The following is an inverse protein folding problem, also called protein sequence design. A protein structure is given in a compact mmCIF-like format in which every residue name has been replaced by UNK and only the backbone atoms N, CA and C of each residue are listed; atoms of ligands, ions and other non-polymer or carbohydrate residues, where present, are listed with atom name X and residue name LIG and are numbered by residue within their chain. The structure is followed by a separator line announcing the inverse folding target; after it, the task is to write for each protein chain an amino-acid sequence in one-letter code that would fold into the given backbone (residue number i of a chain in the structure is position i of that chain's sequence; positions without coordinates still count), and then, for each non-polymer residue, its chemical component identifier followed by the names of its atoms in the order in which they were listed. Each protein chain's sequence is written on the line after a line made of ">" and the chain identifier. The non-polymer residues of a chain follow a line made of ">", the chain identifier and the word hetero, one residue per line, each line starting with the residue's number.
data_IF_171530410826
#
_entry.id   IF_171530410826
#
_cell.length_a   1.000
_cell.length_b   1.000
_cell.length_c   1.000
_cell.angle_alpha   90.00
_cell.angle_beta   90.00
_cell.angle_gamma   90.00
#
_symmetry.space_group_name_H-M   'P 1'
#
loop_
_entity.id
_entity.type
_entity.pdbx_description
1 polymer ?
#
# COMPACT_ATOMS: atom_id res chain seq x y z
N UNK A 1 -14.67 -13.23 0.89
CA UNK A 1 -13.92 -12.08 1.16
C UNK A 1 -13.90 -11.65 -0.45
N UNK A 2 -14.15 -9.81 -0.27
CA UNK A 2 -14.33 -9.42 -1.30
C UNK A 2 -12.63 -8.24 -0.96
N UNK A 3 -11.83 -8.43 -2.26
CA UNK A 3 -10.91 -7.35 -1.88
C UNK A 3 -10.82 -6.58 -3.19
N UNK A 4 -10.25 -5.42 -3.13
CA UNK A 4 -9.73 -4.19 -3.74
C UNK A 4 -8.26 -4.60 -4.19
N UNK A 5 -7.96 -5.37 -5.51
CA UNK A 5 -6.79 -5.53 -6.21
C UNK A 5 -5.61 -4.15 -7.10
N UNK A 6 -5.20 -3.53 -6.25
CA UNK A 6 -3.89 -2.65 -6.91
C UNK A 6 -3.10 -2.71 -7.19
N UNK A 7 -2.53 -2.46 -8.68
CA UNK A 7 -1.26 -2.87 -8.91
C UNK A 7 -0.69 -1.42 -10.00
N UNK A 8 0.29 -0.84 -9.74
CA UNK A 8 1.29 0.11 -10.70
C UNK A 8 0.74 1.15 -10.51
N UNK A 9 0.33 1.77 -9.42
CA UNK A 9 -0.58 2.74 -9.07
C UNK A 9 0.15 4.39 -9.47
N UNK A 10 1.09 4.65 -8.64
CA UNK A 10 2.13 5.58 -9.29
C UNK A 10 2.10 6.91 -8.53
N UNK A 11 1.23 6.64 -7.63
CA UNK A 11 0.60 8.27 -7.15
C UNK A 11 1.40 9.07 -6.52
N UNK A 12 2.40 9.21 -7.11
CA UNK A 12 3.07 10.44 -7.29
C UNK A 12 3.31 11.21 -8.24
N UNK A 13 2.47 10.66 -9.38
CA UNK A 13 1.96 11.25 -10.40
C UNK A 13 0.71 11.91 -10.68
N UNK A 14 0.13 11.50 -9.61
CA UNK A 14 -1.53 11.69 -9.82
C UNK A 14 -1.93 13.53 -8.64
N UNK A 15 -2.52 14.10 -9.43
CA UNK A 15 -2.83 14.94 -8.74
C UNK A 15 -3.68 15.56 -7.49
N UNK A 16 -3.50 16.03 -6.45
CA UNK A 16 -3.97 15.65 -5.37
C UNK A 16 -5.85 15.30 -5.39
N UNK A 17 -6.19 16.30 -6.39
CA UNK A 17 -7.80 15.79 -6.68
C UNK A 17 -8.10 14.22 -7.29
N UNK A 18 -7.03 13.74 -7.90
CA UNK A 18 -7.47 12.52 -8.49
C UNK A 18 -7.03 11.46 -7.30
N UNK A 19 -6.25 11.78 -6.93
CA UNK A 19 -5.65 10.86 -5.41
C UNK A 19 -6.85 10.71 -4.45
N UNK A 20 -7.98 11.63 -4.29
CA UNK A 20 -8.84 11.66 -3.29
C UNK A 20 -9.76 11.07 -4.11
N UNK A 21 -10.44 11.13 -5.29
CA UNK A 21 -11.31 10.35 -6.63
C UNK A 21 -10.52 8.66 -6.76
N UNK A 22 -9.72 8.68 -6.34
CA UNK A 22 -9.05 7.32 -6.63
C UNK A 22 -9.42 6.22 -5.21
N UNK A 23 -9.22 6.94 -4.08
CA UNK A 23 -9.53 6.53 -2.75
C UNK A 23 -11.20 6.40 -2.52
N UNK A 24 -11.51 8.11 -2.69
CA UNK A 24 -13.37 7.23 -3.01
C UNK A 24 -13.79 5.96 -3.75
N UNK A 25 -13.24 6.35 -4.62
CA UNK A 25 -13.47 5.04 -6.01
C UNK A 25 -13.43 3.66 -5.20
N UNK A 26 -11.81 3.67 -4.26
CA UNK A 26 -11.77 2.24 -3.76
C UNK A 26 -12.68 1.85 -2.67
N UNK A 27 -12.74 2.85 -1.97
CA UNK A 27 -13.68 3.25 -0.51
C UNK A 27 -14.76 2.72 -0.74
N UNK A 28 -15.81 3.41 -2.47
CA UNK A 28 -16.98 3.14 -2.42
C UNK A 28 -17.20 1.44 -3.14
N UNK A 29 -16.22 0.53 -3.12
CA UNK A 29 -16.59 -0.72 -3.71
C UNK A 29 -16.27 -1.31 -2.33
N UNK A 30 -16.45 -0.78 -1.02
CA UNK A 30 -16.81 -1.83 -0.12
C UNK A 30 -15.87 -3.18 0.25
N UNK A 31 -14.40 -2.91 -0.24
CA UNK A 31 -13.36 -4.03 0.07
C UNK A 31 -13.63 -4.33 1.53
N UNK A 32 -13.31 -5.72 1.92
CA UNK A 32 -12.80 -5.98 3.04
C UNK A 32 -11.33 -6.33 3.17
N UNK A 33 -10.49 -6.52 2.27
CA UNK A 33 -9.02 -5.70 2.28
C UNK A 33 -8.93 -5.57 1.00
N UNK A 34 -7.76 -4.42 0.82
CA UNK A 34 -6.29 -3.91 0.14
C UNK A 34 -5.25 -4.93 -0.47
N UNK A 35 -5.26 -5.31 -1.75
CA UNK A 35 -3.85 -6.11 -1.96
C UNK A 35 -3.10 -5.21 -3.21
N UNK A 36 -2.11 -5.20 -3.00
CA UNK A 36 -0.93 -3.69 -3.54
C UNK A 36 0.10 -3.94 -3.73
N UNK A 37 0.25 -4.66 -5.56
CA UNK A 37 1.33 -5.38 -5.73
C UNK A 37 2.76 -4.73 -6.58
N UNK A 38 2.87 -3.29 -6.26
CA UNK A 38 3.85 -3.13 -6.22
C UNK A 38 3.76 -1.31 -7.15
N UNK A 39 4.98 -0.40 -7.31
CA UNK A 39 4.56 0.08 -7.84
C UNK A 39 3.60 1.42 -7.88
N UNK A 40 3.56 1.59 -6.05
CA UNK A 40 3.12 2.38 -5.55
C UNK A 40 3.53 3.76 -5.61
N UNK A 41 4.49 4.58 -5.36
CA UNK A 41 5.29 5.65 -5.71
C UNK A 41 7.00 5.65 -5.85
N UNK A 42 7.63 6.37 -4.81
CA UNK A 42 9.47 6.60 -5.10
C UNK A 42 9.21 6.35 -3.67
N UNK A 43 11.23 6.31 -3.96
CA UNK A 43 11.57 6.36 -2.00
C UNK A 43 11.16 7.08 -1.55
N UNK A 44 10.99 8.24 -1.53
CA UNK A 44 11.13 9.69 -0.77
C UNK A 44 9.31 9.87 -0.21
N UNK A 45 8.36 9.04 -1.21
CA UNK A 45 6.74 9.04 -0.75
C UNK A 45 6.16 7.98 -0.53
N UNK A 46 6.45 7.11 -0.80
CA UNK A 46 6.04 5.57 -0.86
C UNK A 46 5.48 5.19 0.99
N UNK A 47 6.16 5.55 1.51
CA UNK A 47 5.80 5.71 2.93
C UNK A 47 4.75 6.30 3.25
N UNK A 48 4.45 7.74 2.65
CA UNK A 48 3.70 8.90 2.74
C UNK A 48 2.41 8.69 2.14
N UNK A 49 2.21 7.89 0.96
CA UNK A 49 1.32 7.18 0.43
C UNK A 49 0.37 6.11 0.95
N UNK A 50 1.38 4.99 1.56
CA UNK A 50 1.04 3.68 1.93
C UNK A 50 0.40 4.63 3.72
N UNK A 51 0.48 5.41 3.99
CA UNK A 51 0.14 6.27 5.56
C UNK A 51 -1.63 6.60 4.87
N UNK A 52 -1.26 7.57 3.74
CA UNK A 52 -2.39 7.82 3.16
C UNK A 52 -3.81 6.36 3.03
N UNK A 53 -3.29 5.67 2.30
CA UNK A 53 -3.88 4.60 2.30
C UNK A 53 -4.55 4.08 2.95
N UNK A 54 -3.56 3.74 4.17
CA UNK A 54 -3.82 3.14 5.22
C UNK A 54 -4.98 4.31 6.24
N UNK A 55 -5.21 5.74 6.14
CA UNK A 55 -6.18 6.58 6.75
C UNK A 55 -7.36 6.78 6.38
N UNK A 56 -7.36 6.44 4.86
CA UNK A 56 -8.60 7.09 3.80
C UNK A 56 -9.13 5.56 4.00
N UNK A 57 -8.90 4.35 3.80
CA UNK A 57 -9.56 3.13 3.45
C UNK A 57 -9.76 2.45 4.83
N UNK A 58 -8.90 2.99 5.78
CA UNK A 58 -9.30 1.97 7.10
C UNK A 58 -9.23 0.28 7.01
N UNK A 59 -9.18 -0.11 5.97
CA UNK A 59 -8.88 -1.80 6.15
C UNK A 59 -7.54 -2.62 6.01
N UNK A 60 -7.26 -3.83 6.42
CA UNK A 60 -6.14 -4.69 6.28
C UNK A 60 -5.76 -4.37 4.48
N UNK A 61 -4.80 -4.24 4.47
CA UNK A 61 -4.41 -3.22 3.33
C UNK A 61 -2.29 -4.30 3.90
N UNK A 62 -2.18 -5.15 2.16
CA UNK A 62 -1.41 -6.25 2.23
C UNK A 62 -0.74 -6.02 1.23
N UNK A 63 0.70 -5.63 1.16
CA UNK A 63 1.50 -5.17 -0.37
C UNK A 63 2.63 -5.59 -0.37
N UNK A 64 2.89 -5.42 -1.46
CA UNK A 64 4.60 -5.61 -1.61
C UNK A 64 5.21 -4.49 -2.14
N UNK A 65 6.37 -4.22 -2.48
CA UNK A 65 7.38 -2.87 -3.06
C UNK A 65 7.84 -3.20 -4.53
N UNK A 66 7.23 -2.89 -5.76
CA UNK A 66 8.05 -2.97 -7.16
C UNK A 66 9.15 -1.91 -6.95
N UNK A 67 9.49 -2.39 -8.31
CA UNK A 67 11.17 -1.63 -8.46
C UNK A 67 11.26 0.39 -7.86
N UNK A 68 9.94 0.53 -8.59
CA UNK A 68 9.70 2.20 -8.48
C UNK A 68 9.64 2.65 -7.08
N UNK A 69 9.51 1.94 -6.57
CA UNK A 69 9.47 2.21 -5.30
C UNK A 69 10.38 2.77 -4.41
N UNK A 70 11.69 1.84 -4.85
CA UNK A 70 12.92 2.04 -4.57
C UNK A 70 13.91 3.37 -5.63
N UNK A 71 13.07 3.77 -6.39
CA UNK A 71 14.13 5.01 -7.18
C UNK A 71 14.42 5.59 -6.28
N UNK A 72 15.34 6.24 -6.29
CA UNK A 72 16.30 7.21 -5.95
C UNK A 72 16.98 7.06 -4.30
N UNK A 73 16.77 5.37 -3.85
CA UNK A 73 16.93 5.37 -2.37
C UNK A 73 17.60 4.03 -2.43
N UNK A 74 18.07 3.51 -1.50
CA UNK A 74 18.59 2.18 -1.30
C UNK A 74 17.71 1.05 -1.26
N UNK A 75 17.76 0.08 -1.01
CA UNK A 75 17.02 -1.24 -1.04
C UNK A 75 16.59 -1.42 0.17
N UNK A 76 17.51 -1.80 1.53
CA UNK A 76 18.02 -1.47 2.03
C UNK A 76 17.11 -0.77 3.55
N UNK A 77 17.50 0.88 2.94
CA UNK A 77 16.91 1.73 3.57
C UNK A 77 15.17 1.97 3.28
N UNK A 78 14.50 1.62 2.14
CA UNK A 78 13.28 1.57 1.97
C UNK A 78 12.68 0.51 2.73
N UNK A 79 13.09 -0.70 2.56
CA UNK A 79 12.38 -1.96 3.40
C UNK A 79 12.59 -1.08 4.95
N UNK A 80 13.67 -1.09 5.63
CA UNK A 80 13.74 -0.48 7.00
C UNK A 80 12.73 0.78 7.66
N UNK A 81 12.42 1.36 6.13
CA UNK A 81 11.41 2.79 6.38
C UNK A 81 9.99 2.08 6.58
N UNK A 82 9.69 1.15 5.53
CA UNK A 82 8.38 0.71 5.30
C UNK A 82 7.70 -0.45 6.69
N UNK A 83 9.36 -1.41 7.05
CA UNK A 83 8.94 -1.74 8.41
C UNK A 83 8.24 -1.24 9.39
N UNK A 84 9.05 -0.14 9.78
CA UNK A 84 9.21 0.97 10.47
C UNK A 84 7.39 1.36 10.80
N UNK A 85 7.21 1.71 9.29
CA UNK A 85 5.55 2.18 9.27
C UNK A 85 4.71 1.20 9.41
N UNK A 86 4.70 -0.08 9.34
CA UNK A 86 3.69 -1.27 9.19
C UNK A 86 3.85 -1.34 10.78
N UNK A 87 5.05 -1.44 12.15
CA UNK A 87 4.99 -1.12 13.42
C UNK A 87 3.96 -0.18 13.85
N UNK A 88 3.79 1.04 13.44
CA UNK A 88 3.11 2.00 13.63
C UNK A 88 1.91 1.90 13.27
N UNK A 89 0.94 1.17 12.27
CA UNK A 89 -0.17 1.39 11.61
C UNK A 89 -0.48 -0.58 10.93
N UNK A 90 -1.33 -1.06 12.12
CA UNK A 90 -1.86 -2.28 12.54
C UNK A 90 -2.77 -2.67 10.67
N UNK A 91 -3.16 -2.01 10.48
CA UNK A 91 -3.75 -2.29 8.88
C UNK A 91 -2.63 -2.37 7.92
N UNK A 92 -1.44 -1.92 8.04
CA UNK A 92 -0.54 -2.51 6.78
C UNK A 92 0.34 -3.23 7.26
N UNK A 93 0.23 -4.57 5.95
CA UNK A 93 0.94 -5.71 6.16
C UNK A 93 1.70 -5.48 5.29
N UNK A 94 3.26 -5.63 5.34
CA UNK A 94 4.12 -5.65 4.09
C UNK A 94 4.83 -7.43 4.15
N UNK A 95 4.45 -7.92 2.96
CA UNK A 95 4.17 -9.31 2.69
C UNK A 95 5.76 -9.78 2.25
N UNK A 96 6.29 -9.04 2.03
CA UNK A 96 8.13 -9.50 1.83
C UNK A 96 8.94 -10.00 3.06
N UNK A 97 8.11 -9.66 4.09
CA UNK A 97 8.62 -10.45 5.23
C UNK A 97 7.64 -11.09 6.20
N UNK A 98 6.31 -11.64 5.65
CA UNK A 98 5.44 -11.95 5.98
C UNK A 98 5.44 -13.45 5.63
N UNK A 99 4.52 -14.53 6.93
CA UNK A 99 4.34 -15.95 6.65
C UNK A 99 2.61 -15.61 5.62
N UNK A 100 3.11 -16.35 5.00
CA UNK A 100 1.35 -16.67 4.38
C UNK A 100 0.25 -16.48 4.95
N UNK A 101 -0.89 -16.07 4.67
CA UNK A 101 -1.81 -15.34 5.01
C UNK A 101 -2.98 -15.98 4.87
N UNK A 102 -4.16 -16.95 5.79
CA UNK A 102 -5.31 -16.96 5.03
C UNK A 102 -6.16 -15.76 4.94
N UNK A 103 -6.90 -15.73 3.76
CA UNK A 103 -8.13 -14.67 3.46
C UNK A 103 -9.24 -15.08 3.59
N UNK A 104 -9.53 -16.59 3.46
CA UNK A 104 -10.49 -17.21 3.33
C UNK A 104 -11.00 -18.83 4.39
N UNK A 105 -11.63 -19.03 4.66
CA UNK A 105 -11.95 -20.41 5.33
C UNK A 105 -11.65 -21.10 4.20
N UNK A 106 -10.79 -22.02 4.08
CA UNK A 106 -10.31 -23.61 3.32
C UNK A 106 -11.89 -24.34 3.45
#
# INVERSE_FOLDING_TARGET
>A
MRAAWLTDIHLNFVRPSGLEDFLDAVAAADPDAVLLTGDIAESHDVTRFLARLDESLQRPLYFVLGNHDFYFGSIAGVRQAVDQLCLERPNLCYLTHSSPIELTKS
#
